data_IF_522484076210
#
_entry.id   IF_522484076210
#
_cell.length_a   1.000
_cell.length_b   1.000
_cell.length_c   1.000
_cell.angle_alpha   90.00
_cell.angle_beta   90.00
_cell.angle_gamma   90.00
#
_symmetry.space_group_name_H-M   'P 1'
#
loop_
_entity.id
_entity.type
_entity.pdbx_description
1 polymer ?
#
# COMPACT_ATOMS: atom_id res chain seq x y z
N UNK A 1 -6.24 12.02 -13.03
CA UNK A 1 -5.46 10.81 -12.78
C UNK A 1 -6.03 9.88 -12.96
N UNK A 2 -7.41 8.97 -11.87
CA UNK A 2 -7.15 8.20 -11.95
C UNK A 2 -8.99 7.65 -13.07
N UNK A 3 -9.72 8.90 -13.29
CA UNK A 3 -10.86 8.67 -14.05
C UNK A 3 -10.02 8.90 -15.61
N UNK A 4 -8.83 9.66 -15.86
CA UNK A 4 -8.57 9.83 -17.29
C UNK A 4 -7.32 8.97 -17.20
N UNK A 5 -6.81 8.46 -16.70
CA UNK A 5 -5.31 7.62 -16.69
C UNK A 5 -4.43 8.25 -16.73
N UNK A 6 -4.67 9.45 -17.29
CA UNK A 6 -3.28 10.91 -17.31
C UNK A 6 -2.65 10.70 -16.12
N UNK A 7 -1.16 11.23 -16.34
CA UNK A 7 -0.09 12.15 -15.07
C UNK A 7 -0.06 10.79 -13.64
N UNK A 8 -0.21 9.70 -14.01
CA UNK A 8 -0.07 8.86 -12.91
C UNK A 8 1.33 8.92 -12.28
N UNK A 9 1.27 9.29 -11.13
CA UNK A 9 2.66 9.06 -10.60
C UNK A 9 3.28 7.97 -9.62
N UNK A 10 4.69 7.90 -9.78
CA UNK A 10 5.43 6.53 -9.40
C UNK A 10 4.80 5.68 -8.26
N UNK A 11 4.00 6.96 -6.92
CA UNK A 11 3.91 5.99 -5.70
C UNK A 11 2.46 5.22 -6.32
N UNK A 12 1.52 6.18 -7.02
CA UNK A 12 0.23 5.91 -7.43
C UNK A 12 0.52 4.52 -8.52
N UNK A 13 1.00 4.36 -9.73
CA UNK A 13 1.50 3.39 -10.21
C UNK A 13 2.30 2.17 -9.51
N UNK A 14 2.96 2.32 -8.47
CA UNK A 14 3.60 1.34 -7.89
C UNK A 14 2.04 0.53 -6.85
N UNK A 15 0.88 1.36 -6.64
CA UNK A 15 0.23 1.14 -5.73
C UNK A 15 -0.70 -0.11 -6.42
N UNK A 16 -1.30 0.40 -7.49
CA UNK A 16 -1.78 -0.26 -8.31
C UNK A 16 -1.21 -1.47 -8.76
N UNK A 17 0.16 -1.90 -8.96
CA UNK A 17 0.74 -2.99 -9.41
C UNK A 17 0.16 -3.92 -8.27
N UNK A 18 0.79 -3.28 -6.92
CA UNK A 18 0.71 -4.61 -5.94
C UNK A 18 -0.69 -4.86 -5.25
N UNK A 19 -1.59 -3.86 -5.62
CA UNK A 19 -3.13 -3.87 -5.80
C UNK A 19 -3.87 -5.25 -6.71
N UNK A 20 -2.87 -4.97 -8.11
CA UNK A 20 -3.35 -6.42 -8.77
C UNK A 20 -2.46 -7.78 -8.63
N UNK A 21 -1.25 -7.20 -8.17
CA UNK A 21 -1.03 -9.07 -7.85
C UNK A 21 -1.76 -9.78 -6.47
N UNK A 22 -2.25 -8.31 -5.32
CA UNK A 22 -3.18 -9.17 -4.48
C UNK A 22 -4.51 -9.77 -5.09
N UNK A 23 -4.95 -8.87 -6.34
CA UNK A 23 -6.25 -9.40 -6.75
C UNK A 23 -6.32 -10.93 -7.33
N UNK A 24 -4.68 -11.13 -7.55
CA UNK A 24 -4.40 -12.41 -8.54
C UNK A 24 -4.29 -13.46 -7.65
N UNK A 25 -4.18 -12.93 -6.15
CA UNK A 25 -3.84 -14.10 -5.28
C UNK A 25 -2.50 -14.25 -5.04
N UNK A 26 -1.96 -13.25 -5.47
CA UNK A 26 -0.44 -13.70 -4.81
C UNK A 26 0.13 -12.36 -3.81
N UNK A 27 0.66 -12.89 -3.01
CA UNK A 27 1.01 -12.24 -1.87
C UNK A 27 2.22 -11.52 -1.85
N UNK A 28 2.52 -10.02 -1.26
CA UNK A 28 3.25 -8.86 -1.86
C UNK A 28 4.03 -8.56 -0.74
N UNK A 29 5.01 -8.78 -0.38
CA UNK A 29 5.77 -8.14 1.31
C UNK A 29 7.00 -7.55 0.76
N UNK A 30 7.03 -5.76 1.63
CA UNK A 30 7.57 -4.81 1.28
C UNK A 30 8.20 -4.54 2.42
N UNK A 31 9.98 -4.94 2.70
CA UNK A 31 10.58 -4.60 3.80
C UNK A 31 11.44 -3.58 3.82
N UNK A 32 11.89 -3.05 4.97
CA UNK A 32 13.06 -1.87 4.70
C UNK A 32 12.87 -0.78 5.64
N UNK A 33 13.41 0.30 5.89
CA UNK A 33 13.44 1.19 6.59
C UNK A 33 12.61 2.35 6.07
N UNK A 34 11.73 2.83 6.92
CA UNK A 34 10.15 3.61 6.52
C UNK A 34 9.95 3.28 5.39
N UNK A 35 9.53 2.10 4.40
CA UNK A 35 8.60 1.59 3.96
C UNK A 35 7.60 1.66 3.43
N UNK A 36 6.81 1.83 4.85
CA UNK A 36 5.76 2.18 5.31
C UNK A 36 4.91 3.75 4.77
N UNK A 37 5.92 4.22 4.66
CA UNK A 37 5.61 5.97 4.13
C UNK A 37 6.57 6.11 3.17
N UNK A 38 7.60 5.47 2.98
CA UNK A 38 8.61 6.05 1.92
C UNK A 38 9.35 7.03 2.50
N UNK A 39 10.72 7.09 2.48
CA UNK A 39 11.86 7.43 2.47
C UNK A 39 11.21 9.29 1.93
N UNK A 40 10.99 9.21 0.62
CA UNK A 40 10.38 10.50 0.23
C UNK A 40 8.95 10.28 0.38
N UNK A 41 8.32 10.12 1.36
CA UNK A 41 6.97 10.57 1.19
C UNK A 41 6.22 10.25 0.00
N UNK A 42 6.37 9.06 -0.49
CA UNK A 42 5.91 9.03 -1.67
C UNK A 42 4.61 8.03 -2.16
N UNK A 43 4.83 7.07 -0.98
CA UNK A 43 4.66 5.53 -1.11
C UNK A 43 2.36 5.70 -0.39
N UNK A 44 3.15 6.14 1.39
CA UNK A 44 2.06 6.13 2.57
C UNK A 44 0.95 4.60 2.18
N UNK A 45 2.02 4.02 2.16
CA UNK A 45 1.08 2.34 2.59
C UNK A 45 0.33 2.22 3.55
N UNK A 46 1.07 2.39 4.57
CA UNK A 46 0.28 2.55 5.87
C UNK A 46 -0.14 4.33 6.02
N UNK A 47 -1.47 4.69 6.78
CA UNK A 47 -2.12 5.76 6.64
C UNK A 47 -2.21 5.74 8.17
N UNK A 48 -1.78 6.55 9.19
CA UNK A 48 -2.03 6.85 10.62
C UNK A 48 -3.23 7.89 10.82
N UNK A 49 -3.91 7.27 12.05
CA UNK A 49 -4.84 8.10 12.38
C UNK A 49 -4.20 9.32 13.43
N UNK A 50 -4.22 10.37 12.96
CA UNK A 50 -3.68 11.25 13.80
C UNK A 50 -3.89 11.87 15.31
N UNK A 51 -5.52 11.12 15.52
CA UNK A 51 -6.02 11.13 16.75
C UNK A 51 -5.68 9.69 17.30
N UNK A 52 -6.22 8.92 16.98
CA UNK A 52 -5.71 7.55 17.75
C UNK A 52 -4.45 7.13 17.66
N UNK A 53 -3.90 7.09 16.72
CA UNK A 53 -2.55 6.71 15.93
C UNK A 53 -2.97 5.26 15.13
N UNK A 54 -4.31 4.85 15.15
CA UNK A 54 -4.71 3.59 14.48
C UNK A 54 -3.49 3.67 12.87
N UNK A 55 -3.59 2.09 12.52
CA UNK A 55 -2.64 2.33 11.50
C UNK A 55 -4.05 2.08 10.36
N UNK A 56 -3.83 1.84 8.93
CA UNK A 56 -4.66 1.49 8.04
C UNK A 56 -3.84 1.39 6.66
N UNK A 57 -4.11 0.06 6.16
CA UNK A 57 -3.45 -0.64 4.96
C UNK A 57 -4.76 -0.68 4.05
N UNK A 58 -4.79 0.60 3.12
CA UNK A 58 -5.81 0.39 2.22
C UNK A 58 -5.48 -0.60 1.29
N UNK A 59 -4.04 -1.72 0.94
CA UNK A 59 -4.09 -2.48 0.25
C UNK A 59 -4.61 -3.51 0.54
N UNK A 60 -5.01 -3.90 2.16
CA UNK A 60 -5.10 -5.09 2.77
C UNK A 60 -6.77 -5.03 2.87
N UNK A 61 -7.50 -4.08 1.91
CA UNK A 61 -9.32 -4.41 1.53
C UNK A 61 -9.65 -4.00 0.02
N UNK A 62 -8.55 -3.83 -0.92
CA UNK A 62 -8.92 -4.18 -2.05
C UNK A 62 -10.06 -5.21 -2.85
N UNK A 63 -10.20 -6.50 -2.08
CA UNK A 63 -11.02 -7.17 -2.38
C UNK A 63 -11.93 -7.21 -1.42
N UNK A 64 -12.99 -8.26 -1.55
CA UNK A 64 -14.30 -8.97 -0.75
C UNK A 64 -13.40 -9.96 -0.22
N UNK A 65 -13.74 -9.85 1.63
CA UNK A 65 -13.02 -11.36 2.17
C UNK A 65 -11.90 -11.10 2.06
N UNK A 66 -10.99 -10.03 1.84
CA UNK A 66 -9.34 -10.18 1.16
C UNK A 66 -8.79 -10.58 2.87
N UNK A 67 -7.63 -11.83 2.49
CA UNK A 67 -7.01 -12.33 3.80
C UNK A 67 -5.85 -10.93 3.58
N UNK A 68 -6.06 -10.74 5.18
CA UNK A 68 -5.23 -9.22 5.51
C UNK A 68 -3.56 -9.47 5.55
N UNK A 69 -3.30 -10.82 5.40
CA UNK A 69 -1.70 -11.21 5.57
C UNK A 69 -1.27 -10.98 3.74
N UNK A 70 -2.36 -10.76 2.66
CA UNK A 70 -2.23 -10.76 1.14
C UNK A 70 -0.71 -9.53 0.96
N UNK A 71 -0.73 -8.68 1.85
CA UNK A 71 0.14 -7.78 1.29
C UNK A 71 0.75 -6.74 3.18
N UNK A 72 2.04 -7.69 2.82
CA UNK A 72 2.69 -6.89 4.05
C UNK A 72 4.07 -6.11 4.31
N UNK A 73 3.57 -5.01 4.69
CA UNK A 73 4.77 -4.19 4.60
C UNK A 73 4.92 -4.10 6.48
N UNK A 74 5.83 -3.62 6.31
CA UNK A 74 7.03 -3.68 7.55
C UNK A 74 8.34 -2.85 7.53
N UNK A 75 7.84 -2.16 8.73
CA UNK A 75 9.72 -0.96 8.84
C UNK A 75 10.47 -1.78 9.27
N UNK A 76 11.83 -2.05 8.67
CA UNK A 76 12.79 -2.52 9.47
C UNK A 76 13.69 -1.67 9.95
N UNK A 77 13.69 -2.60 11.39
CA UNK A 77 15.07 -1.85 12.12
C UNK A 77 16.41 -1.90 12.03
#
# INVERSE_FOLDING_TARGET
MIETGEDIDWGFAEALAFATLIVEGNHVRLSGQDVERGTFSHRHAVVHDQTTWDKYCPLDHVTMNQNEEMFTVSNSV
#
